data_IF_831626930842
#
_entry.id   IF_831626930842
#
_cell.length_a   1.000
_cell.length_b   1.000
_cell.length_c   1.000
_cell.angle_alpha   90.00
_cell.angle_beta   90.00
_cell.angle_gamma   90.00
#
_symmetry.space_group_name_H-M   'P 1'
#
loop_
_entity.id
_entity.type
_entity.pdbx_description
1 polymer ?
#
# COMPACT_ATOMS: atom_id res chain seq x y z
N UNK A 1 8.79 -36.86 5.81
CA UNK A 1 7.59 -37.08 6.16
C UNK A 1 7.37 -38.63 6.39
N UNK A 2 7.00 -38.69 7.55
CA UNK A 2 6.48 -40.81 8.01
C UNK A 2 5.61 -40.73 7.10
N UNK A 3 6.52 -41.93 5.49
CA UNK A 3 5.48 -42.78 4.82
C UNK A 3 3.91 -43.51 4.73
N UNK A 4 4.17 -43.27 6.49
CA UNK A 4 2.55 -44.10 7.29
C UNK A 4 1.75 -43.32 7.12
N UNK A 5 1.18 -42.19 6.92
CA UNK A 5 0.23 -41.38 6.67
C UNK A 5 -0.01 -40.92 5.96
N UNK A 6 -1.37 -41.23 5.25
CA UNK A 6 -2.00 -40.64 4.02
C UNK A 6 -2.11 -39.24 3.53
N UNK A 7 -1.61 -38.13 4.91
CA UNK A 7 -1.97 -37.15 4.49
C UNK A 7 -1.60 -35.97 4.37
N UNK A 8 -1.56 -35.33 3.24
CA UNK A 8 -1.39 -34.33 2.35
C UNK A 8 -0.97 -32.80 2.85
N UNK A 9 -0.16 -32.73 2.88
CA UNK A 9 -0.25 -31.02 3.80
C UNK A 9 0.37 -29.88 2.38
N UNK A 10 0.03 -30.67 0.93
CA UNK A 10 1.08 -30.14 -0.47
C UNK A 10 0.18 -28.44 -0.46
N UNK A 11 -1.81 -28.37 -0.28
CA UNK A 11 -2.03 -27.08 -0.63
C UNK A 11 -1.81 -26.30 0.90
N UNK A 12 -1.41 -26.54 1.95
CA UNK A 12 -1.63 -25.54 2.87
C UNK A 12 0.00 -24.96 3.04
N UNK A 13 1.24 -25.87 2.83
CA UNK A 13 2.35 -25.44 2.54
C UNK A 13 2.56 -24.53 1.11
N UNK A 14 1.86 -24.76 0.13
CA UNK A 14 1.93 -23.94 -0.72
C UNK A 14 0.97 -22.64 -0.79
N UNK A 15 0.00 -22.40 0.30
CA UNK A 15 -0.65 -20.79 0.57
C UNK A 15 0.42 -21.08 1.58
N UNK A 16 1.25 -21.01 2.91
CA UNK A 16 2.05 -20.77 3.57
C UNK A 16 2.82 -20.18 3.13
N UNK A 17 3.86 -20.50 1.89
CA UNK A 17 4.76 -20.10 0.54
C UNK A 17 4.16 -18.90 -0.02
N UNK A 18 2.92 -18.67 -0.37
CA UNK A 18 2.35 -17.66 -1.08
C UNK A 18 2.13 -16.44 -0.07
N UNK A 19 1.72 -16.48 1.18
CA UNK A 19 1.54 -15.84 2.00
C UNK A 19 3.13 -14.70 2.28
N UNK A 20 4.27 -15.19 2.07
CA UNK A 20 4.98 -14.47 1.95
C UNK A 20 5.59 -12.70 1.21
N UNK A 21 4.37 -13.18 0.21
CA UNK A 21 3.92 -11.83 -0.57
C UNK A 21 3.31 -10.91 -0.42
N UNK A 22 2.36 -11.36 0.51
CA UNK A 22 0.82 -10.84 0.85
C UNK A 22 0.81 -10.40 2.02
N UNK A 23 -0.45 -9.61 1.80
CA UNK A 23 -0.57 -8.31 3.74
C UNK A 23 -1.29 -9.76 4.69
N UNK A 24 -1.39 -8.82 5.61
CA UNK A 24 -1.48 -9.66 6.73
C UNK A 24 -3.37 -10.18 7.00
N UNK A 25 -3.96 -9.08 6.13
CA UNK A 25 -5.29 -9.46 5.85
C UNK A 25 -5.97 -10.43 5.01
N UNK A 26 -4.89 -10.78 3.76
CA UNK A 26 -4.86 -11.99 3.09
C UNK A 26 -4.41 -13.27 4.29
N UNK A 27 -3.49 -12.77 4.84
CA UNK A 27 -3.33 -14.08 5.84
C UNK A 27 -4.45 -14.33 6.64
N UNK A 28 -5.30 -13.61 7.05
CA UNK A 28 -6.21 -13.37 7.90
C UNK A 28 -7.52 -14.65 7.10
N UNK A 29 -7.42 -14.13 6.03
CA UNK A 29 -8.79 -14.39 5.18
C UNK A 29 -8.01 -15.69 4.88
N UNK A 30 -7.00 -16.25 4.24
CA UNK A 30 -6.96 -17.05 3.31
C UNK A 30 -6.17 -18.33 3.90
N UNK A 31 -5.81 -18.20 5.49
CA UNK A 31 -4.84 -19.23 5.94
C UNK A 31 -5.80 -19.62 7.31
N UNK A 32 -6.05 -20.89 7.84
CA UNK A 32 -6.60 -21.30 8.79
C UNK A 32 -5.54 -21.20 9.97
N UNK A 33 -6.01 -20.86 11.74
CA UNK A 33 -5.48 -21.03 12.15
C UNK A 33 -5.30 -22.10 13.60
N UNK A 34 -6.90 -22.73 13.12
CA UNK A 34 -7.25 -24.00 13.68
C UNK A 34 -7.63 -25.58 12.81
N UNK A 35 -6.98 -25.49 12.20
CA UNK A 35 -7.26 -27.07 11.20
C UNK A 35 -6.81 -27.87 11.13
N UNK A 36 -7.95 -29.01 11.21
CA UNK A 36 -7.40 -30.31 12.00
C UNK A 36 -7.20 -31.35 10.56
N UNK A 37 -6.06 -31.55 10.89
CA UNK A 37 -5.49 -32.98 9.57
C UNK A 37 -4.93 -34.31 9.91
N UNK A 38 -6.08 -34.98 10.41
CA UNK A 38 -5.76 -36.06 10.94
C UNK A 38 -5.78 -36.34 12.14
N UNK A 39 -4.59 -36.35 13.32
CA UNK A 39 -3.98 -36.23 14.46
C UNK A 39 -3.24 -34.81 14.43
N UNK A 40 -2.99 -34.40 13.42
CA UNK A 40 -2.48 -32.80 13.46
C UNK A 40 -3.15 -31.96 13.54
N UNK A 41 -2.81 -31.07 14.76
CA UNK A 41 -3.08 -29.58 14.53
C UNK A 41 -2.32 -28.46 14.06
N UNK A 42 -3.26 -27.80 13.06
CA UNK A 42 -1.89 -26.81 11.99
C UNK A 42 -2.69 -25.40 11.82
N UNK A 43 -1.97 -24.89 12.37
CA UNK A 43 -1.88 -23.49 12.63
C UNK A 43 -1.18 -22.81 11.31
N UNK A 44 -1.74 -22.39 9.91
CA UNK A 44 -1.16 -22.50 9.26
C UNK A 44 -0.72 -20.92 8.94
N UNK A 45 -1.58 -19.64 9.78
CA UNK A 45 -1.16 -18.80 9.87
C UNK A 45 0.21 -18.28 11.12
N UNK A 46 -0.26 -18.99 11.80
CA UNK A 46 1.57 -18.91 12.39
C UNK A 46 2.54 -18.97 11.99
N UNK A 47 2.38 -20.49 10.95
CA UNK A 47 3.19 -20.89 10.12
C UNK A 47 4.11 -19.75 9.50
N UNK A 48 2.82 -19.33 8.58
CA UNK A 48 3.70 -18.03 7.82
C UNK A 48 4.05 -16.90 8.65
N UNK A 49 3.77 -16.57 9.96
CA UNK A 49 4.20 -15.07 10.89
C UNK A 49 5.98 -16.19 10.56
N UNK A 50 6.07 -16.72 11.23
CA UNK A 50 7.56 -17.28 11.56
C UNK A 50 8.17 -17.62 10.03
N UNK A 51 7.21 -18.27 9.19
CA UNK A 51 8.08 -17.61 7.51
C UNK A 51 8.80 -16.45 7.51
N UNK A 52 7.84 -15.32 7.73
CA UNK A 52 7.97 -13.90 7.12
C UNK A 52 8.96 -13.54 8.05
N UNK A 53 9.09 -13.77 9.49
CA UNK A 53 10.26 -13.08 10.53
C UNK A 53 11.53 -13.74 9.72
N UNK A 54 11.33 -15.18 9.60
CA UNK A 54 12.64 -15.87 9.24
C UNK A 54 13.57 -15.36 8.14
N UNK A 55 12.52 -15.06 6.94
CA UNK A 55 13.02 -14.28 5.79
C UNK A 55 13.87 -12.97 6.25
N UNK A 56 12.99 -11.82 7.26
CA UNK A 56 13.76 -10.90 7.60
C UNK A 56 14.64 -10.77 8.21
N UNK A 57 14.88 -11.70 8.98
CA UNK A 57 16.13 -12.02 9.35
C UNK A 57 17.41 -12.90 8.89
N UNK A 58 17.05 -13.03 7.96
CA UNK A 58 18.03 -13.59 6.66
C UNK A 58 18.81 -12.77 6.06
N UNK A 59 19.70 -12.36 7.00
CA UNK A 59 20.58 -10.41 6.24
C UNK A 59 21.76 -10.86 6.93
N UNK A 60 22.96 -11.70 6.23
CA UNK A 60 24.05 -10.87 6.64
C UNK A 60 25.16 -11.76 5.57
N UNK A 61 26.28 -11.82 5.80
CA UNK A 61 27.74 -12.06 4.92
C UNK A 61 27.18 -13.41 4.07
N UNK A 62 26.40 -14.29 4.81
CA UNK A 62 26.40 -15.63 4.30
C UNK A 62 25.43 -15.80 2.90
N UNK A 63 24.52 -14.70 3.48
CA UNK A 63 23.51 -14.89 2.22
C UNK A 63 23.74 -13.88 0.55
N UNK A 64 25.07 -13.61 1.04
CA UNK A 64 25.85 -12.52 -0.18
C UNK A 64 27.22 -12.71 -0.22
N UNK A 65 27.78 -13.50 -0.24
CA UNK A 65 28.90 -14.38 -0.44
C UNK A 65 29.76 -12.95 -1.17
N UNK A 66 31.16 -12.41 -0.69
CA UNK A 66 31.90 -11.36 -1.27
C UNK A 66 32.37 -11.67 -2.49
N UNK A 67 32.70 -12.62 -2.99
CA UNK A 67 33.22 -13.04 -4.54
C UNK A 67 32.12 -13.46 -5.31
N UNK A 68 30.65 -13.33 -4.76
CA UNK A 68 29.49 -13.78 -5.87
C UNK A 68 29.27 -12.12 -5.84
N UNK A 69 29.65 -11.39 -5.23
CA UNK A 69 28.96 -9.71 -5.20
C UNK A 69 30.50 -9.26 -6.80
N UNK A 70 31.71 -9.51 -6.12
CA UNK A 70 32.75 -8.93 -6.88
C UNK A 70 32.80 -9.37 -8.41
N UNK A 71 31.96 -10.52 -8.91
CA UNK A 71 31.70 -11.38 -9.89
C UNK A 71 30.48 -11.28 -11.22
N UNK A 72 29.71 -10.74 -10.05
CA UNK A 72 28.57 -9.93 -10.57
C UNK A 72 28.38 -8.80 -11.10
N UNK A 73 29.51 -7.91 -9.96
CA UNK A 73 29.42 -6.97 -10.03
C UNK A 73 28.19 -5.88 -10.01
N UNK A 74 27.32 -5.70 -9.33
CA UNK A 74 25.85 -5.05 -9.26
C UNK A 74 26.17 -3.55 -9.15
N UNK A 75 25.01 -2.89 -9.80
CA UNK A 75 25.10 -1.61 -10.22
C UNK A 75 24.00 -0.92 -9.18
N UNK A 76 23.75 0.40 -8.81
CA UNK A 76 22.97 1.05 -7.94
C UNK A 76 21.97 0.38 -7.40
N UNK A 77 20.77 0.00 -7.45
CA UNK A 77 19.87 -0.37 -6.30
C UNK A 77 20.60 -1.90 -6.00
N UNK A 78 20.72 -2.77 -7.16
CA UNK A 78 21.52 -4.09 -6.31
C UNK A 78 22.82 -3.83 -5.83
N UNK A 79 23.49 -2.96 -6.05
CA UNK A 79 24.71 -2.36 -5.19
C UNK A 79 24.61 -2.64 -3.81
N UNK A 80 23.56 -1.47 -3.55
CA UNK A 80 22.95 -1.30 -2.27
C UNK A 80 22.58 -2.57 -0.94
N UNK A 81 21.57 -3.24 -1.91
CA UNK A 81 20.95 -4.56 -1.40
C UNK A 81 22.19 -5.28 -1.02
N UNK A 82 23.30 -5.79 -1.75
CA UNK A 82 23.99 -6.71 -1.20
C UNK A 82 25.04 -6.16 -0.29
N UNK A 83 25.50 -4.87 -0.66
CA UNK A 83 26.29 -4.14 0.76
C UNK A 83 25.53 -3.99 2.20
N UNK A 84 24.36 -4.50 1.94
CA UNK A 84 23.63 -4.05 3.85
C UNK A 84 23.57 -5.26 4.01
N UNK A 85 24.06 -6.80 3.38
CA UNK A 85 24.61 -7.65 3.99
C UNK A 85 26.15 -7.56 4.89
N UNK A 86 27.08 -7.34 4.10
CA UNK A 86 28.33 -6.81 4.66
C UNK A 86 28.32 -6.19 5.89
N UNK A 87 27.12 -5.86 6.30
CA UNK A 87 27.18 -4.90 7.86
C UNK A 87 27.06 -5.69 8.73
N UNK A 88 26.16 -6.49 8.35
CA UNK A 88 25.52 -7.58 9.96
C UNK A 88 26.41 -8.20 9.91
N UNK A 89 26.89 -8.36 11.27
CA UNK A 89 28.60 -9.23 12.00
C UNK A 89 27.69 -10.11 12.63
N UNK A 90 26.40 -9.84 13.33
CA UNK A 90 26.15 -11.13 14.28
C UNK A 90 24.80 -12.11 13.30
N UNK A 91 25.55 -13.38 13.42
CA UNK A 91 24.49 -14.37 13.00
C UNK A 91 23.36 -14.79 13.94
N UNK A 92 23.76 -14.65 15.01
CA UNK A 92 22.22 -14.86 16.27
C UNK A 92 21.73 -13.64 16.01
N UNK A 93 19.96 -13.56 16.04
CA UNK A 93 19.66 -12.28 15.51
C UNK A 93 18.54 -11.98 16.64
N UNK A 94 18.66 -13.41 17.05
CA UNK A 94 17.57 -13.11 18.67
C UNK A 94 18.58 -13.28 19.73
N UNK A 95 18.19 -12.85 20.83
CA UNK A 95 18.66 -12.78 22.08
C UNK A 95 17.44 -12.73 23.15
N UNK A 96 17.81 -13.22 24.72
CA UNK A 96 17.35 -12.48 25.62
C UNK A 96 17.91 -11.32 25.93
N UNK A 97 17.26 -10.16 26.31
CA UNK A 97 17.52 -8.89 27.11
C UNK A 97 18.02 -9.60 28.47
N UNK A 98 19.37 -9.50 29.05
CA UNK A 98 19.58 -9.43 30.13
C UNK A 98 18.81 -8.78 31.56
N UNK A 99 18.64 -7.40 31.18
CA UNK A 99 17.56 -6.47 31.84
C UNK A 99 16.49 -7.09 32.64
N UNK A 100 15.05 -7.06 31.15
CA UNK A 100 13.98 -7.48 31.33
C UNK A 100 13.96 -8.92 30.91
N UNK A 101 14.49 -9.85 30.29
CA UNK A 101 14.56 -11.41 30.22
C UNK A 101 13.31 -11.46 29.09
N UNK A 102 12.92 -10.65 28.39
CA UNK A 102 12.67 -10.81 27.23
C UNK A 102 13.40 -11.12 25.65
N UNK A 103 12.43 -11.82 24.38
CA UNK A 103 13.32 -11.90 23.52
C UNK A 103 13.29 -10.81 22.68
N UNK A 104 14.34 -10.80 22.09
CA UNK A 104 14.64 -9.46 21.18
C UNK A 104 15.40 -9.25 19.64
N UNK A 105 15.19 -8.66 18.89
CA UNK A 105 15.84 -9.05 17.55
C UNK A 105 16.75 -8.10 17.62
N UNK A 106 18.08 -8.35 17.23
CA UNK A 106 18.83 -7.23 17.12
C UNK A 106 20.07 -7.52 16.23
N UNK A 107 20.48 -6.13 15.79
CA UNK A 107 21.55 -6.73 14.40
C UNK A 107 22.68 -5.74 15.10
N UNK A 108 24.17 -6.19 14.90
CA UNK A 108 25.56 -5.50 15.36
C UNK A 108 26.34 -5.56 14.26
N UNK A 109 26.82 -4.25 13.77
CA UNK A 109 27.78 -4.42 12.60
C UNK A 109 28.22 -3.24 12.79
N UNK A 110 29.24 -2.97 11.56
CA UNK A 110 29.61 -1.69 10.98
C UNK A 110 29.36 -1.29 10.00
N UNK A 111 28.68 -0.05 9.63
CA UNK A 111 28.80 0.99 8.57
C UNK A 111 29.60 2.36 8.00
N UNK A 112 30.38 2.08 6.90
CA UNK A 112 30.80 3.29 6.27
C UNK A 112 30.43 3.38 5.20
N UNK A 113 29.63 3.50 4.73
CA UNK A 113 28.71 4.21 3.84
C UNK A 113 27.06 4.67 3.96
N UNK A 114 27.52 6.15 4.52
CA UNK A 114 25.72 6.43 4.81
C UNK A 114 24.41 5.77 3.65
N UNK A 115 24.61 5.86 2.99
CA UNK A 115 23.72 5.24 2.00
C UNK A 115 23.66 4.07 2.23
N UNK A 116 24.35 2.76 2.57
CA UNK A 116 23.85 2.03 2.89
C UNK A 116 23.04 1.69 4.30
N UNK A 117 23.97 2.53 5.34
CA UNK A 117 23.40 2.85 6.60
C UNK A 117 21.74 3.21 6.78
N UNK A 118 22.01 4.27 6.05
CA UNK A 118 19.93 4.63 5.99
C UNK A 118 19.11 3.79 4.93
N UNK A 119 19.85 2.82 4.57
CA UNK A 119 18.60 1.42 4.25
C UNK A 119 18.75 0.59 5.27
N UNK A 120 19.55 0.19 5.74
CA UNK A 120 19.54 -0.63 6.56
C UNK A 120 18.52 -0.51 7.83
N UNK A 121 18.32 1.48 8.29
CA UNK A 121 17.37 2.04 8.76
C UNK A 121 15.90 1.87 8.39
N UNK A 122 15.70 1.69 7.44
CA UNK A 122 14.47 1.56 6.46
C UNK A 122 14.02 -0.05 6.64
N UNK A 123 15.09 -0.63 6.72
CA UNK A 123 14.56 -2.44 6.65
C UNK A 123 14.33 -2.64 8.23
N UNK A 124 15.21 -2.06 9.14
CA UNK A 124 14.55 -2.50 10.62
C UNK A 124 13.53 -1.90 10.89
N UNK A 125 12.72 -0.46 10.40
CA UNK A 125 11.46 -0.26 10.02
C UNK A 125 10.43 -0.76 9.79
N UNK A 126 10.95 -1.53 8.70
CA UNK A 126 9.82 -2.50 7.82
C UNK A 126 9.51 -3.29 8.70
N UNK A 127 10.98 -4.36 9.32
CA UNK A 127 11.03 -5.42 10.50
C UNK A 127 9.94 -5.08 11.97
N UNK A 128 9.78 -3.98 12.18
CA UNK A 128 9.14 -3.63 13.33
C UNK A 128 7.98 -3.47 12.91
N UNK A 129 7.56 -2.89 11.99
CA UNK A 129 5.88 -2.86 10.81
C UNK A 129 5.46 -4.70 10.97
N UNK A 130 6.80 -5.16 10.49
CA UNK A 130 6.06 -7.28 10.37
C UNK A 130 5.82 -7.34 11.78
N UNK A 131 7.13 -7.30 12.57
CA UNK A 131 6.33 -7.57 14.15
C UNK A 131 5.29 -7.28 14.49
N UNK A 132 4.99 -5.91 14.93
CA UNK A 132 4.24 -5.57 15.32
C UNK A 132 2.55 -6.17 14.63
N UNK A 133 2.57 -6.50 13.45
CA UNK A 133 1.40 -7.23 13.16
C UNK A 133 1.39 -8.61 13.23
N UNK A 134 2.81 -9.25 12.91
CA UNK A 134 2.61 -10.58 13.70
C UNK A 134 2.47 -10.69 15.02
N UNK A 135 3.01 -10.06 15.97
CA UNK A 135 2.69 -10.25 17.79
C UNK A 135 0.63 -10.03 17.85
N UNK A 136 1.02 -8.61 17.33
CA UNK A 136 -1.05 -9.01 17.03
C UNK A 136 -1.58 -9.59 16.44
N UNK A 137 -1.26 -10.67 15.63
CA UNK A 137 -2.24 -12.04 15.32
C UNK A 137 -1.93 -12.71 15.44
N UNK A 138 -0.83 -12.94 16.15
CA UNK A 138 -0.30 -14.44 17.44
C UNK A 138 -1.51 -14.17 18.74
N UNK A 139 -1.53 -12.95 19.20
CA UNK A 139 -2.57 -12.44 20.56
C UNK A 139 -4.01 -12.67 19.98
N UNK A 140 -4.25 -12.88 18.61
CA UNK A 140 -5.58 -12.95 18.29
C UNK A 140 -6.06 -14.51 18.68
N UNK A 141 -5.21 -15.54 18.73
CA UNK A 141 -5.07 -16.65 18.41
C UNK A 141 -5.18 -17.50 19.99
N UNK A 142 -6.22 -18.18 20.25
CA UNK A 142 -7.18 -18.74 22.01
C UNK A 142 -5.77 -19.80 22.16
N UNK A 143 -5.02 -20.40 21.46
CA UNK A 143 -4.23 -21.50 22.26
C UNK A 143 -3.18 -20.32 22.03
N UNK A 144 -2.76 -20.29 23.66
CA UNK A 144 -1.28 -19.65 24.49
C UNK A 144 0.12 -20.23 23.32
N UNK A 145 0.37 -21.34 23.17
CA UNK A 145 1.35 -21.94 22.40
C UNK A 145 1.43 -21.00 21.52
N UNK A 146 0.70 -20.62 20.27
CA UNK A 146 1.15 -19.72 19.40
C UNK A 146 1.40 -18.13 19.55
N UNK A 147 1.71 -17.75 20.92
CA UNK A 147 2.14 -16.63 21.16
C UNK A 147 3.52 -16.16 20.81
N UNK A 148 3.54 -15.44 20.22
CA UNK A 148 4.88 -14.90 20.20
C UNK A 148 5.53 -14.02 20.56
N UNK A 149 6.76 -14.68 21.43
CA UNK A 149 7.37 -13.43 22.37
C UNK A 149 8.22 -13.06 21.94
N UNK A 150 8.22 -12.17 21.33
CA UNK A 150 9.17 -11.25 20.59
C UNK A 150 8.60 -10.05 20.80
N UNK A 151 10.00 -9.00 21.10
CA UNK A 151 9.67 -7.69 21.17
C UNK A 151 9.55 -6.85 20.05
N UNK A 152 8.26 -6.04 19.21
CA UNK A 152 7.73 -5.37 18.24
C UNK A 152 9.00 -4.56 17.84
N UNK A 153 10.01 -3.90 18.58
CA UNK A 153 11.48 -3.43 17.97
C UNK A 153 12.53 -3.93 17.92
N UNK A 154 13.13 -3.91 17.03
CA UNK A 154 14.53 -4.49 16.93
C UNK A 154 15.50 -3.38 17.42
N UNK A 155 16.46 -3.98 17.92
CA UNK A 155 17.91 -3.26 18.55
C UNK A 155 18.82 -3.25 17.54
N UNK A 156 18.86 -1.71 17.05
CA UNK A 156 19.75 -1.65 16.04
C UNK A 156 21.27 -1.04 17.15
N UNK A 157 22.33 -2.10 16.79
CA UNK A 157 23.63 -2.04 17.29
C UNK A 157 24.36 -1.33 16.12
N UNK A 158 23.96 -1.18 14.76
CA UNK A 158 24.93 -0.50 13.73
C UNK A 158 25.84 0.25 14.00
N UNK A 159 27.41 0.47 14.37
CA UNK A 159 28.24 1.97 14.19
C UNK A 159 28.51 2.37 12.96
N UNK A 160 28.39 3.63 12.95
CA UNK A 160 28.95 4.26 11.87
C UNK A 160 30.55 4.91 12.21
N UNK A 161 30.94 4.34 10.67
CA UNK A 161 32.58 4.61 11.11
C UNK A 161 32.81 5.81 9.70
N UNK A 162 33.50 6.30 10.16
CA UNK A 162 33.89 7.51 8.39
C UNK A 162 32.97 8.69 8.39
N UNK A 163 31.76 8.59 8.88
CA UNK A 163 30.62 9.39 9.13
C UNK A 163 30.20 9.57 10.42
N UNK A 164 29.24 10.93 10.60
CA UNK A 164 28.40 10.81 12.13
C UNK A 164 27.12 10.83 11.38
N UNK A 165 26.54 9.84 12.01
CA UNK A 165 24.93 9.49 11.85
C UNK A 165 24.42 10.20 12.90
N UNK A 166 22.83 11.25 12.43
CA UNK A 166 22.14 11.44 13.38
C UNK A 166 20.84 11.09 13.21
N UNK A 167 19.33 10.89 13.96
CA UNK A 167 18.34 10.57 13.09
C UNK A 167 17.64 11.76 13.01
N UNK A 168 18.28 11.95 11.94
CA UNK A 168 17.30 13.79 11.26
C UNK A 168 16.64 13.09 10.38
N UNK A 169 15.40 13.08 10.51
CA UNK A 169 14.45 12.61 9.29
C UNK A 169 13.83 14.56 8.62
N UNK A 170 13.94 13.87 7.57
CA UNK A 170 13.08 15.64 6.87
C UNK A 170 11.76 15.19 6.92
N UNK A 171 11.37 15.47 8.14
CA UNK A 171 9.71 15.93 7.97
C UNK A 171 8.88 16.88 6.87
N UNK A 172 7.97 16.49 6.46
CA UNK A 172 6.83 17.30 5.94
C UNK A 172 5.24 17.41 6.80
N UNK A 173 5.55 19.17 7.33
CA UNK A 173 4.25 19.19 7.96
C UNK A 173 3.42 19.37 6.21
N UNK A 174 2.06 18.38 6.90
CA UNK A 174 1.16 17.81 6.28
C UNK A 174 0.12 19.08 6.01
N UNK A 175 -0.13 20.27 6.58
CA UNK A 175 -0.97 21.08 6.51
C UNK A 175 -0.55 21.99 5.53
N UNK A 176 0.97 22.73 5.66
CA UNK A 176 1.77 23.19 5.41
C UNK A 176 1.60 23.18 3.42
N UNK A 177 2.02 21.57 3.28
CA UNK A 177 2.34 21.05 1.91
C UNK A 177 1.01 20.68 0.74
N UNK A 178 -0.09 20.34 2.08
CA UNK A 178 -1.87 20.56 1.75
C UNK A 178 -1.70 22.08 1.01
N UNK A 179 -1.78 22.98 2.15
CA UNK A 179 -1.82 24.24 1.55
C UNK A 179 -1.18 24.65 0.83
N UNK A 180 0.30 24.26 0.25
CA UNK A 180 0.89 24.91 -0.88
C UNK A 180 0.23 24.16 -2.30
N UNK A 181 -0.28 22.99 -2.28
CA UNK A 181 -0.40 22.20 -3.50
C UNK A 181 -1.63 22.53 -3.55
N UNK A 182 -2.64 22.94 -2.42
CA UNK A 182 -4.60 23.73 -2.93
C UNK A 182 -4.31 24.95 -3.40
N UNK A 183 -2.97 25.88 -3.13
CA UNK A 183 -3.41 26.99 -2.89
C UNK A 183 -2.76 27.76 -4.41
N UNK A 184 -3.39 28.96 -4.79
CA UNK A 184 -3.29 29.97 -6.04
C UNK A 184 -1.70 29.41 -6.06
N UNK A 185 -1.15 29.64 -5.91
CA UNK A 185 0.57 29.28 -5.59
C UNK A 185 1.15 28.59 -7.02
N UNK A 186 0.45 27.58 -7.01
CA UNK A 186 1.33 26.07 -7.83
C UNK A 186 -0.15 26.54 -8.97
N UNK A 187 -1.05 26.49 -9.06
CA UNK A 187 -2.21 26.14 -10.13
C UNK A 187 -2.61 28.28 -10.48
N UNK A 188 -2.15 28.92 -10.03
CA UNK A 188 -2.19 30.56 -10.67
C UNK A 188 -3.62 31.01 -10.59
N UNK A 189 -4.97 29.98 -10.76
CA UNK A 189 -5.99 30.69 -10.82
C UNK A 189 -7.21 29.58 -10.44
N UNK A 190 -8.16 30.00 -9.78
CA UNK A 190 -9.27 28.91 -9.75
C UNK A 190 -9.50 27.73 -10.74
N UNK A 191 -9.89 28.28 -11.75
CA UNK A 191 -10.27 27.42 -12.76
C UNK A 191 -9.46 26.31 -13.29
N UNK A 192 -8.24 26.06 -12.53
CA UNK A 192 -7.56 25.00 -12.89
C UNK A 192 -8.15 23.63 -12.11
N UNK A 193 -8.78 23.99 -10.68
CA UNK A 193 -9.39 23.38 -10.04
C UNK A 193 -10.93 22.45 -10.78
N UNK A 194 -11.60 23.18 -11.72
CA UNK A 194 -12.24 22.44 -12.64
C UNK A 194 -12.22 22.02 -13.81
N UNK A 195 -11.02 22.40 -14.53
CA UNK A 195 -10.04 21.88 -15.19
C UNK A 195 -9.69 20.23 -15.02
N UNK A 196 -8.56 20.28 -13.72
CA UNK A 196 -8.45 19.26 -13.29
C UNK A 196 -9.97 18.12 -13.05
N UNK A 197 -11.07 18.04 -12.74
CA UNK A 197 -11.99 17.92 -12.59
C UNK A 197 -11.98 17.17 -13.88
N UNK A 198 -12.61 18.15 -14.69
CA UNK A 198 -13.18 17.24 -15.86
C UNK A 198 -12.31 16.74 -16.84
N UNK A 199 -10.54 17.19 -16.61
CA UNK A 199 -9.39 16.20 -16.93
C UNK A 199 -9.82 14.41 -16.49
N UNK A 200 -9.61 14.27 -15.05
CA UNK A 200 -10.03 13.11 -14.71
C UNK A 200 -11.19 12.33 -15.08
N UNK A 201 -12.08 13.58 -15.44
CA UNK A 201 -13.24 12.49 -15.80
C UNK A 201 -13.02 12.48 -17.61
N UNK A 202 -12.10 12.37 -18.02
CA UNK A 202 -11.69 12.56 -19.50
C UNK A 202 -11.16 11.11 -19.63
N UNK A 203 -10.34 11.18 -18.62
CA UNK A 203 -9.46 9.88 -18.37
C UNK A 203 -10.18 8.23 -17.94
N UNK A 204 -11.27 8.75 -16.84
CA UNK A 204 -12.12 7.46 -16.74
C UNK A 204 -13.28 7.08 -17.71
N UNK A 205 -13.56 8.18 -18.60
CA UNK A 205 -14.85 7.99 -19.62
C UNK A 205 -13.63 7.07 -20.67
N UNK A 206 -12.65 7.40 -20.92
CA UNK A 206 -11.34 7.34 -22.19
C UNK A 206 -11.30 5.58 -21.42
N UNK A 207 -11.27 5.31 -19.98
CA UNK A 207 -10.63 4.42 -19.90
C UNK A 207 -11.81 3.37 -19.35
N UNK A 208 -12.94 3.55 -19.04
CA UNK A 208 -14.18 3.15 -20.00
C UNK A 208 -14.78 2.28 -21.27
N UNK A 209 -14.19 3.22 -22.30
CA UNK A 209 -14.46 3.07 -23.68
C UNK A 209 -14.21 2.06 -23.98
N UNK A 210 -12.40 1.70 -23.83
CA UNK A 210 -11.79 0.68 -24.20
C UNK A 210 -11.88 -0.62 -23.29
N UNK A 211 -12.24 -0.68 -22.23
CA UNK A 211 -12.88 -1.26 -21.01
C UNK A 211 -14.23 -2.30 -21.89
N UNK A 212 -15.34 -1.29 -22.01
CA UNK A 212 -16.32 -1.44 -23.21
C UNK A 212 -16.13 -2.51 -24.30
N UNK A 213 -15.40 -1.94 -24.95
CA UNK A 213 -14.79 -2.88 -26.12
C UNK A 213 -13.93 -4.28 -25.95
N UNK A 214 -13.65 -4.05 -24.78
CA UNK A 214 -12.69 -5.67 -24.20
C UNK A 214 -13.96 -6.30 -24.12
N UNK A 215 -15.54 -5.92 -23.38
CA UNK A 215 -16.13 -6.80 -22.83
C UNK A 215 -17.05 -6.83 -23.68
N UNK A 216 -17.43 -8.58 -23.79
CA UNK A 216 -18.32 -8.90 -24.71
C UNK A 216 -19.73 -8.74 -23.19
N UNK A 217 -20.57 -7.67 -22.24
CA UNK A 217 -21.24 -7.96 -21.87
C UNK A 217 -22.28 -6.46 -22.52
N UNK A 218 -23.14 -7.02 -22.94
CA UNK A 218 -24.63 -6.75 -23.04
C UNK A 218 -24.88 -5.18 -22.88
N UNK A 219 -24.38 -5.04 -21.57
CA UNK A 219 -24.30 -3.46 -20.55
C UNK A 219 -23.67 -2.69 -21.03
N UNK A 220 -22.47 -3.27 -21.77
CA UNK A 220 -21.68 -1.74 -22.06
C UNK A 220 -21.84 -1.68 -24.08
N UNK A 221 -22.03 -2.55 -24.54
CA UNK A 221 -21.95 -2.59 -25.88
C UNK A 221 -22.21 -1.35 -26.55
N UNK A 222 -23.16 -0.47 -26.21
CA UNK A 222 -23.17 0.85 -26.67
C UNK A 222 -22.73 2.46 -25.62
N UNK A 223 -21.60 1.71 -24.84
CA UNK A 223 -21.22 3.10 -24.27
C UNK A 223 -20.88 4.07 -24.97
N UNK A 224 -21.89 5.16 -24.72
CA UNK A 224 -20.67 6.52 -24.88
C UNK A 224 -20.96 7.27 -23.69
N UNK A 225 -19.09 8.16 -23.95
CA UNK A 225 -18.46 9.33 -23.15
C UNK A 225 -20.01 10.10 -22.91
N UNK A 226 -20.03 10.56 -21.10
CA UNK A 226 -20.75 11.46 -21.14
C UNK A 226 -20.01 12.32 -19.80
N UNK A 227 -19.77 13.74 -19.65
CA UNK A 227 -19.09 14.42 -19.03
C UNK A 227 -20.36 15.42 -18.35
N UNK A 228 -20.85 16.16 -17.62
CA UNK A 228 -21.43 16.99 -17.22
C UNK A 228 -21.20 17.70 -16.68
N UNK A 229 -21.24 19.24 -16.58
CA UNK A 229 -20.95 20.29 -15.03
C UNK A 229 -22.07 20.93 -14.81
N UNK A 230 -22.64 20.86 -13.87
CA UNK A 230 -23.77 21.45 -13.69
C UNK A 230 -23.57 22.70 -12.48
N UNK A 231 -24.12 24.15 -12.43
CA UNK A 231 -24.28 25.01 -11.48
C UNK A 231 -25.27 25.30 -11.02
N UNK A 232 -25.54 24.79 -9.99
CA UNK A 232 -26.96 24.94 -9.19
C UNK A 232 -26.62 26.30 -8.22
N UNK A 233 -27.35 27.20 -8.57
CA UNK A 233 -27.24 28.45 -7.53
C UNK A 233 -28.13 28.60 -6.31
N UNK A 234 -29.33 27.85 -6.91
CA UNK A 234 -30.26 27.44 -5.43
C UNK A 234 -29.70 26.94 -4.28
N UNK A 235 -28.66 26.11 -4.55
CA UNK A 235 -28.35 25.01 -3.78
C UNK A 235 -26.34 25.91 -3.19
N UNK A 236 -25.88 26.55 -4.04
CA UNK A 236 -24.57 26.91 -4.36
C UNK A 236 -23.72 25.50 -4.26
N UNK A 237 -23.76 24.97 -5.02
CA UNK A 237 -22.81 23.67 -6.03
C UNK A 237 -22.49 23.91 -7.19
N UNK A 238 -21.73 23.36 -7.25
CA UNK A 238 -21.06 22.46 -8.45
C UNK A 238 -20.88 21.10 -8.05
N UNK A 239 -21.58 20.60 -9.74
CA UNK A 239 -21.69 19.49 -9.26
C UNK A 239 -20.45 18.69 -10.94
N UNK A 240 -19.50 18.30 -10.87
CA UNK A 240 -18.82 17.37 -12.11
C UNK A 240 -19.22 16.03 -12.37
N UNK A 241 -19.95 15.71 -13.17
CA UNK A 241 -20.15 14.05 -13.57
C UNK A 241 -19.83 13.35 -14.83
N UNK A 242 -19.50 12.43 -14.47
CA UNK A 242 -18.80 11.37 -16.26
C UNK A 242 -19.78 9.83 -15.25
N UNK A 243 -19.47 9.56 -17.05
CA UNK A 243 -20.44 7.90 -16.69
C UNK A 243 -18.78 6.98 -17.06
N UNK A 244 -17.95 7.29 -16.41
CA UNK A 244 -16.62 6.70 -16.63
C UNK A 244 -16.50 5.21 -16.18
N UNK A 245 -15.30 5.30 -15.76
CA UNK A 245 -14.90 3.46 -15.23
C UNK A 245 -15.46 3.52 -13.43
N UNK A 246 -15.51 4.64 -13.10
CA UNK A 246 -15.74 4.70 -11.55
C UNK A 246 -14.32 4.16 -10.50
N UNK A 247 -14.48 4.23 -9.55
CA UNK A 247 -13.14 3.37 -8.58
C UNK A 247 -13.91 3.08 -7.62
N UNK A 248 -13.27 1.70 -7.25
CA UNK A 248 -14.09 0.55 -6.31
C UNK A 248 -12.68 1.18 -5.19
N UNK A 249 -13.41 0.60 -4.03
CA UNK A 249 -12.94 0.62 -2.68
C UNK A 249 -11.42 0.66 -2.40
N UNK A 250 -10.28 -0.75 -3.17
CA UNK A 250 -9.32 -0.48 -3.23
C UNK A 250 -8.67 0.17 -4.21
N UNK A 251 -8.84 0.83 -5.39
CA UNK A 251 -8.74 2.11 -6.46
C UNK A 251 -8.60 3.30 -5.00
N UNK A 252 -9.90 3.54 -4.23
CA UNK A 252 -9.39 4.48 -3.67
C UNK A 252 -9.14 4.97 -2.21
N UNK A 253 -8.57 3.48 -1.59
CA UNK A 253 -7.97 3.60 -0.67
C UNK A 253 -5.97 3.42 -1.20
N UNK A 254 -5.83 3.07 -1.97
CA UNK A 254 -4.75 2.59 -2.97
C UNK A 254 -3.99 4.02 -3.30
N UNK A 255 -5.19 4.65 -4.31
CA UNK A 255 -4.28 5.51 -5.53
C UNK A 255 -4.95 6.69 -4.88
N UNK A 256 -6.19 7.19 -4.93
CA UNK A 256 -6.97 8.45 -4.96
C UNK A 256 -6.99 8.85 -3.49
N UNK A 257 -6.62 8.61 -2.54
CA UNK A 257 -6.61 8.76 -1.37
C UNK A 257 -5.32 9.11 -0.47
N UNK A 258 -4.20 8.71 -1.55
CA UNK A 258 -2.94 8.65 -1.62
C UNK A 258 -2.41 9.67 -2.09
N UNK A 259 -2.49 11.02 -1.94
CA UNK A 259 -1.75 12.37 -2.40
C UNK A 259 -0.09 11.57 -3.45
N UNK A 260 0.13 11.92 -4.31
CA UNK A 260 1.45 11.63 -5.57
C UNK A 260 1.54 10.45 -5.99
N UNK A 261 0.07 9.96 -5.76
CA UNK A 261 0.23 8.07 -6.09
C UNK A 261 -0.79 8.60 -7.33
N UNK A 262 -0.73 7.83 -8.55
CA UNK A 262 -1.72 7.98 -9.54
C UNK A 262 -1.85 6.93 -9.88
N UNK A 263 -2.88 6.04 -9.43
CA UNK A 263 -3.77 4.88 -10.13
C UNK A 263 -3.05 4.84 -11.63
N UNK A 264 -3.51 5.74 -12.85
CA UNK A 264 -2.65 5.64 -14.10
C UNK A 264 -1.94 4.97 -14.42
N UNK A 265 -0.61 5.77 -13.35
CA UNK A 265 1.19 5.35 -13.30
C UNK A 265 0.98 4.01 -12.58
N UNK A 266 0.17 3.41 -12.36
CA UNK A 266 0.40 1.94 -11.32
C UNK A 266 0.46 0.65 -12.23
N UNK A 267 0.69 -0.48 -11.84
CA UNK A 267 0.86 -1.75 -12.29
C UNK A 267 -0.11 -2.42 -12.31
N UNK A 268 -1.00 -2.08 -10.97
CA UNK A 268 -2.54 -1.97 -11.52
C UNK A 268 -3.24 -1.93 -12.80
N UNK A 269 -2.71 -0.71 -13.33
CA UNK A 269 -2.81 -0.34 -14.60
C UNK A 269 -2.42 -0.89 -15.48
N UNK A 270 -1.34 -0.94 -15.63
CA UNK A 270 -0.41 -1.18 -16.52
C UNK A 270 -0.81 -2.58 -17.12
N UNK A 271 -0.72 -3.84 -15.71
CA UNK A 271 -1.37 -5.00 -16.28
C UNK A 271 -2.52 -5.68 -16.77
N UNK A 272 -3.18 -4.39 -17.15
CA UNK A 272 -4.76 -4.43 -17.70
C UNK A 272 -4.74 -4.53 -19.33
N UNK A 273 -3.25 -3.93 -19.82
CA UNK A 273 -3.22 -4.48 -21.17
C UNK A 273 -3.93 -2.81 -21.38
N UNK A 274 -3.98 -1.90 -21.26
CA UNK A 274 -4.97 -0.32 -21.91
C UNK A 274 -3.38 0.14 -23.00
N UNK A 275 -4.30 0.36 -24.11
CA UNK A 275 -3.83 0.81 -25.15
C UNK A 275 -3.95 3.27 -24.78
N UNK A 276 -4.71 3.22 -24.09
CA UNK A 276 -4.88 4.53 -23.61
C UNK A 276 -3.79 4.87 -22.49
N UNK A 277 -3.57 6.15 -22.89
CA UNK A 277 -2.55 6.32 -21.80
C UNK A 277 -3.09 7.62 -21.03
N UNK A 278 -3.47 8.03 -19.75
CA UNK A 278 -4.08 8.84 -19.33
C UNK A 278 -3.33 9.98 -19.19
N UNK A 279 -3.99 11.74 -19.33
CA UNK A 279 -3.01 12.66 -18.78
C UNK A 279 -2.76 12.86 -17.41
N UNK A 280 -3.10 12.18 -16.70
CA UNK A 280 -3.33 12.45 -15.14
C UNK A 280 -2.54 11.41 -14.21
N UNK A 281 -1.28 12.21 -14.15
CA UNK A 281 -0.24 10.87 -13.90
C UNK A 281 0.70 11.17 -12.74
N UNK A 282 0.39 12.26 -11.95
CA UNK A 282 0.77 12.82 -10.36
C UNK A 282 -0.03 12.72 -9.62
N UNK A 283 -1.21 12.22 -9.43
CA UNK A 283 -1.64 11.62 -8.63
C UNK A 283 -1.87 12.76 -7.44
N UNK A 284 -2.27 14.36 -7.65
CA UNK A 284 -2.34 15.62 -7.22
C UNK A 284 -3.21 16.23 -7.99
N UNK A 285 -3.81 15.90 -9.03
CA UNK A 285 -4.77 16.72 -9.85
C UNK A 285 -6.14 17.20 -8.56
N UNK A 286 -6.82 16.09 -8.20
CA UNK A 286 -8.06 16.18 -7.17
C UNK A 286 -7.87 17.25 -6.07
N UNK A 287 -6.68 17.36 -5.88
CA UNK A 287 -6.55 18.42 -4.74
C UNK A 287 -6.37 19.69 -4.82
N UNK A 288 -6.70 20.02 -6.36
CA UNK A 288 -7.48 21.68 -7.06
C UNK A 288 -8.58 21.83 -7.19
N UNK A 289 -9.65 20.87 -6.39
CA UNK A 289 -10.99 20.76 -6.12
C UNK A 289 -10.87 21.71 -5.07
N UNK A 290 -10.41 21.93 -4.10
CA UNK A 290 -9.63 23.04 -2.67
C UNK A 290 -9.31 24.18 -3.00
N UNK A 291 -9.63 24.50 -4.70
CA UNK A 291 -8.99 25.65 -4.75
C UNK A 291 -10.99 26.62 -5.03
N UNK A 292 -11.76 25.36 -5.09
CA UNK A 292 -13.02 25.98 -5.49
C UNK A 292 -13.54 26.01 -4.31
N UNK A 293 -13.78 25.12 -3.28
CA UNK A 293 -14.68 24.54 -2.03
C UNK A 293 -13.73 23.91 -0.60
N UNK A 294 -14.35 24.52 0.17
CA UNK A 294 -13.48 23.82 1.57
C UNK A 294 -13.98 22.18 1.94
N UNK A 295 -15.01 22.11 1.19
CA UNK A 295 -15.98 20.69 1.05
C UNK A 295 -16.59 20.19 0.08
N UNK A 296 -16.05 18.73 -0.13
CA UNK A 296 -15.84 18.09 -1.30
C UNK A 296 -16.87 16.90 -1.28
N UNK A 297 -17.64 16.57 -2.08
CA UNK A 297 -18.19 15.12 -1.53
C UNK A 297 -17.65 14.19 -3.07
N UNK A 298 -17.55 13.41 -3.12
CA UNK A 298 -17.70 12.22 -4.13
C UNK A 298 -18.07 10.91 -4.26
N UNK A 299 -19.21 10.89 -5.25
CA UNK A 299 -20.13 9.66 -5.21
C UNK A 299 -19.54 8.94 -6.18
N UNK A 300 -18.84 7.29 -6.13
CA UNK A 300 -18.42 6.93 -7.67
C UNK A 300 -18.66 5.39 -7.45
N UNK A 301 -19.17 4.84 -8.41
CA UNK A 301 -19.58 3.59 -8.62
C UNK A 301 -18.73 2.81 -9.54
N UNK A 302 -17.92 1.78 -9.35
CA UNK A 302 -16.98 1.07 -10.40
C UNK A 302 -17.95 0.35 -11.06
N UNK A 303 -17.39 0.16 -12.72
CA UNK A 303 -18.36 -0.61 -13.53
C UNK A 303 -18.21 -1.64 -13.51
N UNK A 304 -17.45 -2.37 -12.87
CA UNK A 304 -17.78 -3.94 -12.27
C UNK A 304 -18.60 -4.46 -10.68
N UNK A 305 -18.67 -3.07 -10.04
CA UNK A 305 -19.60 -3.12 -8.91
C UNK A 305 -21.33 -2.54 -8.88
N UNK A 306 -21.74 -3.15 -8.10
CA UNK A 306 -23.11 -2.28 -7.71
C UNK A 306 -23.40 -1.78 -6.56
N UNK A 307 -22.30 -1.31 -6.34
CA UNK A 307 -21.89 -0.35 -4.65
C UNK A 307 -21.64 0.93 -5.20
N UNK A 308 -22.18 2.00 -4.65
CA UNK A 308 -21.68 3.59 -4.32
C UNK A 308 -20.53 3.57 -3.68
N UNK A 309 -19.71 3.71 -3.45
CA UNK A 309 -19.09 4.37 -2.63
C UNK A 309 -19.20 5.64 -2.44
N UNK A 310 -19.45 6.81 -1.58
CA UNK A 310 -19.30 7.86 -0.91
C UNK A 310 -18.54 8.55 0.22
N UNK A 311 -17.83 9.74 -0.55
CA UNK A 311 -16.66 10.19 0.39
C UNK A 311 -17.00 11.63 0.58
N UNK A 312 -16.75 11.74 1.92
CA UNK A 312 -16.31 13.38 2.39
C UNK A 312 -15.47 14.14 2.53
N UNK A 313 -14.72 15.33 1.71
CA UNK A 313 -13.66 15.85 2.26
C UNK A 313 -13.36 17.09 3.34
N UNK A 314 -13.02 17.69 3.91
CA UNK A 314 -12.73 18.77 4.46
C UNK A 314 -11.68 19.45 4.30
N UNK A 315 -11.40 20.85 4.02
CA UNK A 315 -10.15 21.25 3.98
C UNK A 315 -9.40 21.43 5.39
N UNK A 316 -8.44 21.22 5.28
CA UNK A 316 -7.36 20.89 6.69
C UNK A 316 -8.01 19.62 7.75
N UNK A 317 -8.47 18.95 7.22
CA UNK A 317 -8.91 17.77 7.85
C UNK A 317 -8.38 16.69 7.43
N UNK A 318 -7.44 15.58 8.36
CA UNK A 318 -7.07 14.32 7.63
C UNK A 318 -7.60 13.21 8.31
N UNK A 319 -8.89 13.40 8.13
CA UNK A 319 -9.86 12.36 8.50
C UNK A 319 -11.33 12.51 7.49
N UNK A 320 -11.31 11.58 6.52
CA UNK A 320 -12.21 11.12 5.72
C UNK A 320 -13.17 10.02 6.13
N UNK A 321 -14.23 10.84 5.60
CA UNK A 321 -15.80 9.84 5.79
C UNK A 321 -15.90 9.35 5.01
N UNK A 322 -15.78 7.89 4.74
CA UNK A 322 -16.41 6.59 3.58
C UNK A 322 -17.79 5.78 3.89
N UNK A 323 -18.71 6.09 3.23
CA UNK A 323 -19.67 5.21 3.28
C UNK A 323 -20.15 4.61 2.28
N UNK A 324 -20.47 3.48 1.59
CA UNK A 324 -21.02 2.56 0.69
C UNK A 324 -22.56 2.56 1.40
N UNK A 325 -22.97 1.79 -0.51
CA UNK A 325 -24.63 1.60 -0.53
C UNK A 325 -24.66 0.78 -1.63
N UNK A 326 -25.79 0.15 -1.66
CA UNK A 326 -25.93 -0.70 -2.90
C UNK A 326 -26.50 0.15 -3.77
N UNK A 327 -26.60 0.24 -4.85
CA UNK A 327 -27.11 1.16 -6.17
C UNK A 327 -27.44 0.63 -7.24
N UNK A 328 -28.47 1.01 -8.11
CA UNK A 328 -29.00 0.56 -9.34
C UNK A 328 -28.51 1.79 -10.20
N UNK A 329 -27.25 3.06 -9.73
CA UNK A 329 -26.95 3.68 -10.76
C UNK A 329 -25.79 3.27 -11.16
N UNK A 330 -25.67 3.69 -12.71
CA UNK A 330 -24.86 3.44 -13.43
C UNK A 330 -23.47 3.58 -13.13
N UNK A 331 -22.20 2.95 -13.40
CA UNK A 331 -20.68 3.49 -13.76
C UNK A 331 -20.47 5.53 -13.10
N UNK A 332 -19.52 5.10 -12.85
CA UNK A 332 -19.24 6.59 -13.49
C UNK A 332 -18.61 6.99 -11.49
N UNK A 333 -18.45 8.70 -11.50
CA UNK A 333 -18.01 9.72 -10.67
C UNK A 333 -18.84 10.84 -10.86
N UNK A 334 -19.55 11.34 -9.35
CA UNK A 334 -19.72 12.77 -9.94
C UNK A 334 -18.53 13.50 -8.13
N UNK A 335 -18.76 14.48 -8.13
CA UNK A 335 -17.80 15.61 -7.48
C UNK A 335 -18.85 16.36 -7.07
N UNK A 336 -19.25 17.14 -6.01
CA UNK A 336 -19.80 18.03 -5.34
C UNK A 336 -19.10 18.86 -4.79
N UNK A 337 -19.00 20.22 -4.93
CA UNK A 337 -18.77 20.90 -4.69
C UNK A 337 -19.31 22.13 -4.15
N UNK A 338 -19.15 22.76 -2.99
CA UNK A 338 -19.90 23.91 -2.05
C UNK A 338 -19.27 25.19 -2.44
N UNK A 339 -20.06 25.97 -3.28
CA UNK A 339 -19.30 27.30 -3.44
C UNK A 339 -20.02 28.47 -3.05
N UNK A 340 -19.23 29.38 -2.67
CA UNK A 340 -19.95 30.50 -1.87
C UNK A 340 -20.52 31.91 -2.96
#
# INVERSE_FOLDING_TARGET
>A
IPESTNISFKSELAQICMSHNEDFEWIKKNLHNDEKKGHFDLNAQYISVLLRISDYLDIDEQRAPLYLYKYLNPKEFSDLEWKQHFVIENYDKIRRNPKTNELEIFFQGTSQDPSVHRKLLKYFDAINGELKNAVDLCESFVDEKYLLPLKTNVVNQIQSKGFSFSDLRLSLDYNAVTNLLMGEHIYGDRKYGLRELIQNSIDACKTMEESATKMEKFRYQNYQPYISVILDKDRKKVMVMDNGSGMSIDILKKYFLNVGVSYYASDDYRLQDREYSPIGHYGIGFLACFMLSDKVEVNTVYYNEQKMNRISFERNSEYICLTYEDTVRQQGTEIILDYD
#
